data_IF_903987039435
#
_entry.id   IF_903987039435
#
_cell.length_a   1.000
_cell.length_b   1.000
_cell.length_c   1.000
_cell.angle_alpha   90.00
_cell.angle_beta   90.00
_cell.angle_gamma   90.00
#
_symmetry.space_group_name_H-M   'P 1'
#
loop_
_entity.id
_entity.type
_entity.pdbx_description
1 polymer ?
#
# COMPACT_ATOMS: atom_id res chain seq x y z
N UNK A 1 18.68 -2.96 18.28
CA UNK A 1 20.09 -2.49 17.59
C UNK A 1 19.27 -3.40 16.30
N UNK A 2 19.28 -3.12 15.57
CA UNK A 2 18.43 -3.50 13.98
C UNK A 2 19.27 -4.13 13.35
N UNK A 3 18.67 -5.30 12.91
CA UNK A 3 19.62 -6.33 11.65
C UNK A 3 20.61 -6.23 10.88
N UNK A 4 20.27 -5.20 10.24
CA UNK A 4 20.95 -4.42 8.64
C UNK A 4 21.25 -2.71 9.26
N UNK A 5 22.04 -2.12 9.84
CA UNK A 5 22.25 -0.84 9.78
C UNK A 5 23.17 -0.16 8.43
N UNK A 6 23.73 -1.51 8.10
CA UNK A 6 24.29 -0.69 6.41
C UNK A 6 22.89 -1.02 5.40
N UNK A 7 21.83 -1.10 5.53
CA UNK A 7 20.97 -1.23 4.48
C UNK A 7 21.08 -0.21 3.69
N UNK A 8 20.76 -0.25 2.37
CA UNK A 8 20.52 0.46 1.49
C UNK A 8 19.17 1.50 1.28
N UNK A 9 18.19 1.02 1.50
CA UNK A 9 17.21 0.88 1.12
C UNK A 9 15.92 -0.11 1.87
N UNK A 10 14.98 0.66 2.45
CA UNK A 10 14.24 -0.21 3.39
C UNK A 10 12.86 -0.10 2.53
N UNK A 11 11.97 -1.33 2.56
CA UNK A 11 10.53 -1.48 1.23
C UNK A 11 9.96 -1.71 2.13
N UNK A 12 8.30 -1.33 2.51
CA UNK A 12 7.74 -1.33 2.86
C UNK A 12 6.27 -2.07 2.61
N UNK A 13 5.87 -3.26 2.67
CA UNK A 13 4.67 -3.86 1.85
C UNK A 13 3.79 -3.99 2.42
N UNK A 14 2.46 -3.22 1.75
CA UNK A 14 1.10 -2.83 2.43
C UNK A 14 0.80 -1.90 3.31
N UNK A 15 2.52 -1.27 3.46
CA UNK A 15 2.30 0.24 4.01
C UNK A 15 2.59 1.49 3.39
N UNK A 16 1.75 2.58 3.34
CA UNK A 16 0.24 2.26 4.26
C UNK A 16 -0.62 2.18 3.76
N UNK A 17 -1.75 2.11 4.66
CA UNK A 17 -3.10 1.35 4.59
C UNK A 17 -4.18 2.97 4.57
N UNK A 18 -3.73 3.69 5.02
CA UNK A 18 -4.44 5.51 5.28
C UNK A 18 -3.77 6.29 5.20
N UNK A 19 -4.10 7.34 5.18
CA UNK A 19 -3.41 8.47 5.16
C UNK A 19 -2.91 9.03 6.43
N UNK A 20 -3.70 8.37 7.55
CA UNK A 20 -2.82 9.22 8.71
C UNK A 20 -1.94 8.73 9.18
N UNK A 21 -1.63 7.06 8.73
CA UNK A 21 -0.30 6.53 8.45
C UNK A 21 0.66 7.20 7.98
N UNK A 22 0.36 7.89 6.89
CA UNK A 22 1.75 8.74 5.99
C UNK A 22 1.99 9.24 6.96
N UNK A 23 1.15 10.69 7.94
CA UNK A 23 1.70 11.16 8.42
C UNK A 23 2.44 11.19 9.82
N UNK A 24 1.72 9.88 10.37
CA UNK A 24 2.03 9.46 11.33
C UNK A 24 3.80 8.95 11.41
N UNK A 25 4.30 8.38 10.17
CA UNK A 25 4.88 7.66 9.84
C UNK A 25 6.54 8.79 9.28
N UNK A 26 5.97 9.97 8.75
CA UNK A 26 6.82 11.26 8.12
C UNK A 26 7.08 11.97 9.37
N UNK A 27 6.29 11.82 10.42
CA UNK A 27 6.76 12.41 11.49
C UNK A 27 7.61 11.83 12.82
N UNK A 28 7.36 10.37 12.69
CA UNK A 28 8.17 9.89 13.23
C UNK A 28 9.62 8.81 13.40
N UNK A 29 9.28 8.62 11.70
CA UNK A 29 10.63 8.14 11.32
C UNK A 29 11.24 9.06 10.25
N UNK A 30 10.83 9.27 8.86
CA UNK A 30 11.14 9.87 7.37
C UNK A 30 9.67 9.77 6.74
N UNK A 31 10.31 11.15 5.71
CA UNK A 31 9.60 11.22 4.31
C UNK A 31 9.80 9.73 3.41
N UNK A 32 9.18 9.64 2.95
CA UNK A 32 9.17 8.43 2.03
C UNK A 32 9.72 9.01 0.69
N UNK A 33 10.57 8.26 -0.41
CA UNK A 33 10.88 8.72 -1.57
C UNK A 33 10.47 8.28 -2.89
N UNK A 34 9.45 6.87 -2.57
CA UNK A 34 9.18 6.32 -3.51
C UNK A 34 7.79 5.70 -3.11
N UNK A 35 6.26 5.91 -3.61
CA UNK A 35 5.63 4.90 -3.21
C UNK A 35 5.13 4.41 -4.77
N UNK A 36 4.76 2.53 -4.19
CA UNK A 36 4.31 1.84 -5.98
C UNK A 36 2.51 1.13 -5.45
N UNK A 37 2.36 1.31 -6.44
CA UNK A 37 0.99 0.94 -6.70
C UNK A 37 1.02 -0.55 -7.95
N UNK A 38 0.20 -1.32 -7.78
CA UNK A 38 -0.05 -2.67 -8.69
C UNK A 38 -1.43 -1.92 -9.28
N UNK A 39 -1.11 -1.55 -10.28
CA UNK A 39 -2.53 -1.32 -11.11
C UNK A 39 -2.96 -2.64 -11.53
N UNK A 40 -3.88 -3.31 -10.67
CA UNK A 40 -4.10 -4.72 -11.08
C UNK A 40 -6.00 -4.60 -11.18
N UNK A 41 -6.33 -5.76 -12.07
CA UNK A 41 -7.49 -5.41 -12.86
C UNK A 41 -7.86 -6.32 -11.71
N UNK A 42 -9.62 -5.73 -11.33
CA UNK A 42 -10.06 -6.10 -10.34
C UNK A 42 -10.90 -7.28 -10.28
N UNK A 43 -10.95 -8.15 -11.56
CA UNK A 43 -11.88 -9.37 -11.62
C UNK A 43 -10.34 -10.43 -11.60
N UNK A 44 -9.00 -9.87 -12.31
CA UNK A 44 -7.82 -10.51 -11.92
C UNK A 44 -7.84 -10.55 -10.37
N UNK A 45 -7.55 -9.71 -10.29
CA UNK A 45 -7.38 -9.63 -8.45
C UNK A 45 -8.22 -10.61 -7.58
N UNK A 46 -9.59 -10.97 -8.06
CA UNK A 46 -10.85 -11.78 -7.81
C UNK A 46 -10.43 -13.17 -7.64
N UNK A 47 -10.29 -13.45 -8.72
CA UNK A 47 -9.43 -14.88 -9.02
C UNK A 47 -8.45 -15.12 -8.32
N UNK A 48 -7.73 -14.06 -7.98
CA UNK A 48 -6.17 -14.90 -7.77
C UNK A 48 -6.55 -14.53 -5.63
N UNK A 49 -7.60 -14.28 -5.82
CA UNK A 49 -7.52 -14.28 -3.91
C UNK A 49 -8.39 -15.29 -3.98
N UNK A 50 -9.48 -15.86 -5.09
CA UNK A 50 -10.20 -17.24 -4.96
C UNK A 50 -9.58 -17.85 -4.64
N UNK A 51 -8.48 -18.34 -5.77
CA UNK A 51 -7.21 -19.70 -5.44
C UNK A 51 -6.67 -19.55 -4.42
N UNK A 52 -6.49 -18.21 -3.47
CA UNK A 52 -5.94 -18.73 -1.88
C UNK A 52 -6.88 -18.96 -1.30
N UNK A 53 -7.76 -19.27 -1.41
CA UNK A 53 -9.22 -20.02 -0.29
C UNK A 53 -9.54 -18.65 0.08
N UNK A 54 -10.29 -17.38 0.10
CA UNK A 54 -10.64 -16.37 0.71
C UNK A 54 -11.69 -16.24 0.16
N UNK A 55 -12.79 -16.31 0.97
CA UNK A 55 -14.14 -16.14 0.67
C UNK A 55 -14.74 -14.68 -0.25
N UNK A 56 -15.60 -14.94 -0.78
CA UNK A 56 -16.42 -13.54 -1.86
C UNK A 56 -15.97 -12.50 -0.42
N UNK A 57 -17.13 -12.51 0.44
CA UNK A 57 -17.59 -11.53 1.79
C UNK A 57 -15.87 -10.57 1.91
N UNK A 58 -14.68 -11.79 2.48
CA UNK A 58 -13.31 -11.36 2.60
C UNK A 58 -13.26 -10.57 1.60
N UNK A 59 -12.89 -10.83 0.21
CA UNK A 59 -12.56 -10.21 -1.22
C UNK A 59 -13.01 -9.07 -1.03
N UNK A 60 -14.12 -9.01 -0.77
CA UNK A 60 -15.24 -7.47 -1.36
C UNK A 60 -14.71 -6.71 -0.05
N UNK A 61 -14.45 -7.40 1.22
CA UNK A 61 -14.04 -6.57 2.43
C UNK A 61 -12.64 -5.97 2.04
N UNK A 62 -11.63 -6.52 1.53
CA UNK A 62 -10.54 -6.10 0.97
C UNK A 62 -9.85 -4.81 0.29
N UNK A 63 -10.93 -4.88 -1.11
CA UNK A 63 -11.22 -4.45 -1.91
C UNK A 63 -11.98 -3.07 -1.55
N UNK A 64 -12.79 -3.37 -0.91
CA UNK A 64 -13.70 -1.79 -0.44
C UNK A 64 -12.54 -1.20 0.84
N UNK A 65 -11.87 -1.76 1.45
CA UNK A 65 -11.09 -0.91 2.39
C UNK A 65 -10.08 0.03 1.34
N UNK A 66 -9.35 -0.90 0.96
CA UNK A 66 -8.00 -0.53 -0.23
C UNK A 66 -8.53 0.71 -0.84
N UNK A 67 -9.67 0.77 -1.50
CA UNK A 67 -10.58 1.78 -2.14
C UNK A 67 -10.98 2.94 -1.40
N UNK A 68 -11.38 2.76 -0.02
CA UNK A 68 -11.93 3.81 0.79
C UNK A 68 -10.98 4.52 1.61
N UNK A 69 -9.55 3.38 2.23
CA UNK A 69 -8.66 4.00 3.15
C UNK A 69 -7.19 4.15 2.53
N UNK A 70 -7.14 3.45 1.33
CA UNK A 70 -5.87 3.35 1.05
C UNK A 70 -5.33 3.60 -0.24
N UNK A 71 -6.66 4.09 -0.77
CA UNK A 71 -6.27 4.69 -2.21
C UNK A 71 -6.12 6.20 -2.00
N UNK A 72 -6.58 7.07 -1.10
CA UNK A 72 -6.39 8.29 -0.37
C UNK A 72 -5.06 8.67 -0.05
N UNK A 73 -4.33 7.20 0.58
CA UNK A 73 -2.84 8.32 0.78
C UNK A 73 -2.35 7.82 -0.49
N UNK A 74 -2.75 6.96 -2.10
CA UNK A 74 -2.08 7.12 -3.07
C UNK A 74 -1.60 8.54 -3.36
N UNK A 75 -2.85 9.18 -3.70
CA UNK A 75 -3.23 10.45 -4.03
C UNK A 75 -1.93 11.50 -3.65
N UNK A 76 -1.72 11.56 -1.89
CA UNK A 76 -1.05 12.33 -1.22
C UNK A 76 0.58 11.79 -2.23
N UNK A 77 0.91 10.66 -2.12
CA UNK A 77 2.17 10.40 -3.08
C UNK A 77 1.75 11.08 -4.51
N UNK A 78 0.82 10.65 -5.12
CA UNK A 78 0.72 11.59 -6.21
C UNK A 78 1.06 13.14 -6.61
N UNK A 79 0.12 13.50 -5.82
CA UNK A 79 0.68 15.26 -5.99
C UNK A 79 1.98 15.04 -5.92
N UNK A 80 2.72 14.77 -5.05
CA UNK A 80 4.13 14.80 -4.61
C UNK A 80 5.48 14.16 -5.51
N UNK A 81 4.46 13.78 -6.62
CA UNK A 81 5.26 12.90 -8.04
C UNK A 81 6.29 11.25 -7.09
N UNK A 82 5.66 10.96 -6.41
CA UNK A 82 6.15 10.07 -5.81
C UNK A 82 5.77 8.82 -6.09
N UNK A 83 4.10 8.60 -6.75
CA UNK A 83 3.70 7.28 -6.95
C UNK A 83 4.24 7.06 -8.13
N UNK A 84 4.04 5.38 -8.78
CA UNK A 84 4.71 4.95 -9.47
C UNK A 84 3.45 3.58 -9.67
N UNK A 85 2.66 3.74 -10.53
CA UNK A 85 2.11 2.66 -11.04
C UNK A 85 2.64 1.92 -12.13
N UNK A 86 2.13 0.33 -11.32
CA UNK A 86 3.18 -0.54 -12.14
C UNK A 86 1.62 -1.61 -12.48
#
# INVERSE_FOLDING_TARGET
>A
MGRNQDAKAFFLEGFPREARQVEDFEREVRAVNMALILDYDEATLRRHMETRGLSDEMIDARIREFKQKTLPSAKYFDDQRLLHLV
#
